data_IF_517761071427
#
_entry.id   IF_517761071427
#
_cell.length_a   1.000
_cell.length_b   1.000
_cell.length_c   1.000
_cell.angle_alpha   90.00
_cell.angle_beta   90.00
_cell.angle_gamma   90.00
#
_symmetry.space_group_name_H-M   'P 1'
#
loop_
_entity.id
_entity.type
_entity.pdbx_description
1 polymer ?
#
# COMPACT_ATOMS: atom_id res chain seq x y z
N UNK A 1 -17.13 1.87 -28.64
CA UNK A 1 -16.53 1.43 -27.36
C UNK A 1 -18.11 1.71 -25.65
N UNK A 2 -17.98 0.91 -25.48
CA UNK A 2 -18.77 0.71 -23.79
C UNK A 2 -18.11 1.76 -22.76
N UNK A 3 -18.96 2.70 -22.05
CA UNK A 3 -18.51 2.92 -21.06
C UNK A 3 -19.54 3.46 -19.69
N UNK A 4 -19.23 3.73 -18.88
CA UNK A 4 -20.06 4.06 -18.00
C UNK A 4 -19.24 5.34 -16.75
N UNK A 5 -20.34 5.89 -16.06
CA UNK A 5 -19.45 7.29 -15.46
C UNK A 5 -19.37 8.16 -15.91
N UNK A 6 -19.75 8.99 -17.09
CA UNK A 6 -19.53 10.01 -17.71
C UNK A 6 -20.41 10.14 -18.88
N UNK A 7 -20.94 11.69 -19.31
CA UNK A 7 -21.82 11.64 -20.26
C UNK A 7 -22.13 13.36 -20.14
N UNK A 8 -22.86 13.73 -21.27
CA UNK A 8 -23.65 15.27 -21.70
C UNK A 8 -24.38 15.73 -20.22
N UNK A 9 -24.32 15.21 -19.33
CA UNK A 9 -25.39 15.39 -18.50
C UNK A 9 -25.10 14.64 -17.38
N UNK A 10 -25.53 14.98 -16.12
CA UNK A 10 -25.85 14.22 -14.86
C UNK A 10 -26.44 13.11 -15.00
N UNK A 11 -27.63 12.98 -15.79
CA UNK A 11 -28.27 11.54 -15.67
C UNK A 11 -27.71 10.62 -16.69
N UNK A 12 -26.72 10.95 -18.06
CA UNK A 12 -25.89 10.32 -18.87
C UNK A 12 -25.22 10.22 -18.14
N UNK A 13 -24.22 10.63 -17.57
CA UNK A 13 -23.17 9.97 -16.48
C UNK A 13 -23.76 8.82 -15.89
N UNK A 14 -24.66 8.77 -15.08
CA UNK A 14 -25.35 7.99 -13.94
C UNK A 14 -25.73 6.46 -14.82
N UNK A 15 -25.65 6.74 -16.16
CA UNK A 15 -25.65 5.49 -17.00
C UNK A 15 -24.84 4.31 -16.39
N UNK A 16 -25.24 3.42 -16.34
CA UNK A 16 -24.55 1.97 -16.20
C UNK A 16 -24.13 1.94 -17.72
N UNK A 17 -22.61 1.16 -17.90
CA UNK A 17 -22.74 0.00 -18.88
C UNK A 17 -23.23 -0.81 -18.85
N UNK A 18 -24.03 -1.68 -19.45
CA UNK A 18 -24.56 -2.87 -19.55
C UNK A 18 -23.52 -3.79 -21.06
N UNK A 19 -23.84 -4.85 -20.49
CA UNK A 19 -23.11 -6.22 -21.52
C UNK A 19 -23.57 -7.95 -20.55
N UNK A 20 -23.36 -8.67 -21.35
CA UNK A 20 -23.90 -9.80 -21.21
C UNK A 20 -22.80 -10.69 -21.48
N UNK A 21 -22.36 -11.44 -20.22
CA UNK A 21 -21.31 -12.13 -20.58
C UNK A 21 -21.74 -13.31 -19.83
N UNK A 22 -21.15 -14.50 -21.06
CA UNK A 22 -21.87 -15.92 -21.08
C UNK A 22 -23.33 -16.06 -20.33
N UNK A 23 -24.13 -15.57 -21.02
CA UNK A 23 -25.53 -15.58 -20.40
C UNK A 23 -26.09 -15.15 -18.96
N UNK A 24 -25.16 -14.34 -18.47
CA UNK A 24 -24.89 -13.56 -17.55
C UNK A 24 -25.02 -11.92 -17.43
N UNK A 25 -26.16 -11.25 -17.15
CA UNK A 25 -26.21 -9.83 -17.52
C UNK A 25 -25.34 -9.09 -16.32
N UNK A 26 -24.59 -8.03 -16.86
CA UNK A 26 -23.68 -7.00 -15.98
C UNK A 26 -24.08 -5.77 -16.21
N UNK A 27 -24.07 -5.14 -14.73
CA UNK A 27 -23.93 -3.49 -14.86
C UNK A 27 -22.86 -2.74 -14.12
N UNK A 28 -22.04 -2.12 -14.88
CA UNK A 28 -20.82 -1.36 -14.50
C UNK A 28 -21.35 -0.20 -14.73
N UNK A 29 -20.64 0.54 -12.94
CA UNK A 29 -21.22 1.61 -12.57
C UNK A 29 -19.31 2.47 -12.21
N UNK A 30 -19.16 3.77 -12.66
CA UNK A 30 -18.05 4.13 -12.61
C UNK A 30 -18.66 5.72 -11.68
N UNK A 31 -17.59 6.14 -11.18
CA UNK A 31 -17.98 7.52 -10.43
C UNK A 31 -16.57 8.24 -10.14
N UNK A 32 -16.95 9.43 -9.75
CA UNK A 32 -15.83 10.82 -8.91
C UNK A 32 -16.42 10.99 -7.64
N UNK A 33 -15.45 11.03 -6.74
CA UNK A 33 -16.43 11.25 -5.61
C UNK A 33 -16.58 12.74 -4.76
N UNK A 34 -15.91 13.47 -5.70
CA UNK A 34 -15.95 15.09 -5.52
C UNK A 34 -16.80 15.79 -6.58
N UNK A 35 -16.55 16.90 -6.88
CA UNK A 35 -17.56 17.88 -8.01
C UNK A 35 -16.33 18.90 -8.64
N UNK A 36 -15.09 18.61 -7.68
CA UNK A 36 -13.66 19.62 -8.25
C UNK A 36 -13.82 21.17 -8.02
N UNK A 37 -13.51 21.75 -8.43
CA UNK A 37 -13.48 23.42 -7.96
C UNK A 37 -13.47 24.09 -9.22
N UNK A 38 -12.82 23.53 -10.46
CA UNK A 38 -13.16 24.09 -11.25
C UNK A 38 -13.71 24.68 -12.60
N UNK A 39 -13.75 25.66 -13.38
CA UNK A 39 -14.55 26.16 -14.57
C UNK A 39 -14.66 25.99 -15.63
N UNK A 40 -14.92 24.76 -16.74
CA UNK A 40 -16.09 23.76 -15.79
C UNK A 40 -15.80 22.99 -14.79
N UNK A 41 -16.65 22.66 -13.66
CA UNK A 41 -16.70 21.44 -12.96
C UNK A 41 -16.09 19.41 -13.30
N UNK A 42 -15.71 19.16 -12.84
CA UNK A 42 -15.17 17.50 -13.18
C UNK A 42 -16.27 16.96 -13.32
N UNK A 43 -17.76 16.96 -12.80
CA UNK A 43 -18.67 16.34 -12.79
C UNK A 43 -19.67 16.84 -13.90
N UNK A 44 -20.50 15.72 -14.96
CA UNK A 44 -21.85 16.54 -15.59
C UNK A 44 -22.34 16.68 -14.76
N UNK A 45 -23.59 17.97 -15.02
CA UNK A 45 -24.38 18.82 -14.72
C UNK A 45 -25.58 18.79 -15.61
N UNK A 46 -26.24 20.43 -15.57
CA UNK A 46 -27.03 20.70 -16.46
C UNK A 46 -27.01 21.41 -17.84
N UNK A 47 -25.15 21.94 -16.86
CA UNK A 47 -24.78 23.26 -18.39
C UNK A 47 -23.37 22.61 -18.99
N UNK A 48 -22.84 21.72 -18.42
CA UNK A 48 -21.77 20.70 -19.49
C UNK A 48 -21.85 19.45 -18.64
N UNK A 49 -21.20 18.12 -19.83
CA UNK A 49 -20.94 16.99 -19.84
C UNK A 49 -19.53 17.42 -18.82
N UNK A 50 -19.48 15.52 -17.92
CA UNK A 50 -18.05 14.98 -17.28
C UNK A 50 -18.27 13.86 -17.13
N UNK A 51 -17.71 13.73 -15.51
CA UNK A 51 -17.85 12.41 -14.98
C UNK A 51 -19.04 12.17 -14.28
N UNK A 52 -20.08 11.00 -13.58
CA UNK A 52 -20.56 11.09 -12.70
C UNK A 52 -20.29 11.14 -11.26
N UNK A 53 -21.33 11.99 -10.26
CA UNK A 53 -20.77 12.36 -8.65
C UNK A 53 -20.97 11.58 -8.29
N UNK A 54 -20.24 10.28 -7.42
CA UNK A 54 -20.57 9.42 -6.95
C UNK A 54 -20.93 10.06 -5.22
N UNK A 55 -22.01 10.62 -5.41
CA UNK A 55 -22.95 10.92 -3.98
C UNK A 55 -23.32 9.88 -3.44
N UNK A 56 -23.65 10.04 -1.75
CA UNK A 56 -24.42 8.57 -1.72
C UNK A 56 -25.41 7.98 -1.78
N UNK A 57 -26.69 9.27 -2.33
CA UNK A 57 -27.99 9.02 -3.15
C UNK A 57 -27.75 8.62 -4.59
N UNK A 58 -26.77 8.96 -5.03
CA UNK A 58 -26.41 8.95 -6.47
C UNK A 58 -25.84 7.00 -6.55
N UNK A 59 -25.03 7.00 -5.87
CA UNK A 59 -24.62 5.23 -5.85
C UNK A 59 -25.97 4.53 -5.29
N UNK A 60 -26.35 4.93 -4.50
CA UNK A 60 -27.70 4.10 -3.70
C UNK A 60 -29.08 3.76 -5.62
N UNK A 61 -29.27 4.98 -5.54
CA UNK A 61 -29.98 4.92 -6.70
C UNK A 61 -29.51 4.60 -7.87
N UNK A 62 -29.12 4.45 -8.35
CA UNK A 62 -28.51 3.34 -9.61
C UNK A 62 -28.24 2.23 -9.38
N UNK A 63 -27.47 1.84 -8.37
CA UNK A 63 -27.01 0.60 -7.74
C UNK A 63 -28.61 -0.33 -8.22
N UNK A 64 -29.37 0.47 -7.01
CA UNK A 64 -31.09 -0.63 -7.02
C UNK A 64 -31.41 -0.34 -8.03
N UNK A 65 -31.34 0.42 -9.00
CA UNK A 65 -31.92 0.50 -10.22
C UNK A 65 -31.34 -0.80 -11.21
N UNK A 66 -30.13 -1.38 -11.19
CA UNK A 66 -29.31 -2.14 -11.74
C UNK A 66 -29.84 -3.48 -11.19
N UNK A 67 -29.81 -3.71 -9.63
CA UNK A 67 -30.28 -4.82 -9.08
C UNK A 67 -31.26 -5.45 -9.30
N UNK A 68 -32.69 -4.08 -9.19
CA UNK A 68 -33.78 -4.22 -9.40
C UNK A 68 -34.25 -5.13 -11.10
N UNK A 69 -33.12 -4.73 -11.55
CA UNK A 69 -33.14 -6.10 -13.17
C UNK A 69 -32.55 -7.05 -13.35
N UNK A 70 -31.86 -7.95 -12.36
CA UNK A 70 -31.03 -8.56 -12.04
C UNK A 70 -29.80 -8.89 -12.77
N UNK A 71 -29.35 -7.34 -12.50
CA UNK A 71 -28.21 -7.28 -12.98
C UNK A 71 -26.60 -7.36 -12.04
N UNK A 72 -25.71 -8.42 -12.42
CA UNK A 72 -24.37 -8.63 -11.67
C UNK A 72 -23.96 -6.96 -11.75
N UNK A 73 -23.69 -6.28 -10.33
CA UNK A 73 -23.70 -4.85 -10.56
C UNK A 73 -22.12 -4.37 -10.06
N UNK A 74 -21.33 -3.93 -10.72
CA UNK A 74 -19.88 -3.67 -10.31
C UNK A 74 -19.79 -1.96 -10.38
N UNK A 75 -19.51 -1.71 -9.03
CA UNK A 75 -18.94 -0.38 -8.59
C UNK A 75 -17.72 0.39 -8.73
N UNK A 76 -17.22 1.22 -9.72
CA UNK A 76 -15.81 1.66 -9.47
C UNK A 76 -15.94 3.02 -9.44
N UNK A 77 -15.29 3.68 -8.28
CA UNK A 77 -15.33 4.55 -7.19
C UNK A 77 -13.91 5.20 -7.40
N UNK A 78 -14.15 6.78 -8.21
CA UNK A 78 -12.50 7.86 -8.16
C UNK A 78 -12.42 8.28 -6.97
N UNK A 79 -11.83 7.87 -6.08
CA UNK A 79 -11.69 8.97 -4.56
C UNK A 79 -11.28 8.34 -3.36
N UNK A 80 -11.35 8.82 -2.31
CA UNK A 80 -10.55 8.75 -1.19
C UNK A 80 -9.21 10.37 -0.93
N UNK A 81 -8.38 9.79 -0.47
CA UNK A 81 -7.24 10.74 0.16
C UNK A 81 -5.79 10.65 -0.80
N UNK A 82 -5.54 11.55 -1.76
CA UNK A 82 -3.64 10.52 -2.13
C UNK A 82 -2.96 10.16 -1.29
N UNK A 83 -2.36 9.02 -1.55
CA UNK A 83 -1.14 8.46 -0.57
C UNK A 83 -1.40 7.69 0.80
N UNK A 84 -2.87 7.85 0.85
CA UNK A 84 -3.17 7.63 2.47
C UNK A 84 -2.87 5.74 1.97
N UNK A 85 -2.65 5.66 4.08
CA UNK A 85 -2.44 4.04 3.84
C UNK A 85 -4.45 3.12 3.77
N UNK A 86 -5.39 3.74 4.06
CA UNK A 86 -6.58 3.71 4.21
C UNK A 86 -7.30 4.31 3.57
N UNK A 87 -8.61 4.20 3.22
CA UNK A 87 -10.05 4.95 2.62
C UNK A 87 -10.06 6.37 3.83
N UNK A 88 -10.85 7.12 3.06
CA UNK A 88 -11.30 7.86 4.54
C UNK A 88 -12.95 6.93 4.58
N UNK A 89 -13.73 7.40 5.53
CA UNK A 89 -14.59 7.04 6.02
C UNK A 89 -15.84 7.22 5.49
N UNK A 90 -15.92 8.55 4.16
CA UNK A 90 -16.64 8.64 3.18
C UNK A 90 -16.72 7.57 1.99
N UNK A 91 -15.11 7.07 1.60
CA UNK A 91 -15.18 6.16 0.64
C UNK A 91 -15.72 5.02 0.99
N UNK A 92 -15.06 4.34 2.46
CA UNK A 92 -15.60 2.92 2.98
C UNK A 92 -17.13 2.46 3.09
N UNK A 93 -17.94 3.82 3.66
CA UNK A 93 -19.09 4.27 3.48
C UNK A 93 -19.72 3.72 2.08
N UNK A 94 -19.54 4.53 1.61
CA UNK A 94 -19.55 4.64 -0.17
C UNK A 94 -20.07 3.34 -0.71
N UNK A 95 -18.56 2.61 -0.75
CA UNK A 95 -18.60 1.31 -1.05
C UNK A 95 -18.96 0.32 -0.11
N UNK A 96 -19.44 0.05 1.16
CA UNK A 96 -20.33 -0.44 2.15
C UNK A 96 -21.85 -0.56 1.77
N UNK A 97 -22.03 0.66 1.44
CA UNK A 97 -23.52 0.82 1.28
C UNK A 97 -24.03 0.43 -0.49
N UNK A 98 -23.12 0.53 -1.39
CA UNK A 98 -23.05 -0.02 -2.61
C UNK A 98 -23.38 -1.86 -2.79
N UNK A 99 -22.46 -2.26 -1.59
CA UNK A 99 -22.49 -4.16 -1.72
C UNK A 99 -23.85 -4.25 -0.84
N UNK A 100 -24.47 -3.48 0.28
CA UNK A 100 -25.46 -3.76 1.33
C UNK A 100 -26.69 -3.75 0.17
N UNK A 101 -26.58 -2.94 -1.01
CA UNK A 101 -27.70 -2.40 -1.59
C UNK A 101 -27.62 -3.45 -3.05
N UNK A 102 -26.97 -4.49 -2.89
CA UNK A 102 -26.64 -5.54 -4.19
C UNK A 102 -25.64 -5.55 -5.40
N UNK A 103 -25.03 -4.24 -4.97
CA UNK A 103 -23.42 -4.96 -5.87
C UNK A 103 -22.87 -6.12 -5.28
N UNK A 104 -22.23 -6.37 -6.18
CA UNK A 104 -21.60 -8.00 -6.22
C UNK A 104 -19.83 -7.34 -6.07
N UNK A 105 -19.44 -6.54 -6.39
CA UNK A 105 -18.20 -6.29 -6.75
C UNK A 105 -18.07 -4.60 -6.07
N UNK A 106 -17.08 -4.13 -5.49
CA UNK A 106 -16.62 -2.58 -5.15
C UNK A 106 -14.99 -2.78 -5.39
N UNK A 107 -14.70 -1.70 -6.09
CA UNK A 107 -13.81 -1.22 -6.75
C UNK A 107 -13.16 0.37 -6.56
N UNK A 108 -12.19 0.76 -6.13
CA UNK A 108 -11.67 2.30 -6.31
C UNK A 108 -10.13 2.05 -6.07
N UNK A 109 -10.18 3.63 -6.51
CA UNK A 109 -8.40 4.20 -7.23
C UNK A 109 -8.81 5.59 -6.66
N UNK A 110 -7.62 6.55 -7.46
CA UNK A 110 -7.18 7.96 -7.03
C UNK A 110 -6.15 8.07 -5.69
N UNK A 111 -6.28 6.90 -4.46
CA UNK A 111 -4.76 6.96 -4.09
C UNK A 111 -3.37 7.07 -4.62
N UNK A 112 -3.43 6.64 -5.76
CA UNK A 112 -1.95 6.23 -6.36
C UNK A 112 -0.97 5.45 -6.05
N UNK A 113 -1.34 4.79 -4.37
CA UNK A 113 -0.54 3.93 -3.93
C UNK A 113 -1.32 2.80 -3.54
N UNK A 114 -0.94 1.85 -3.07
CA UNK A 114 -1.99 0.12 -2.39
C UNK A 114 -2.64 0.47 -1.26
N UNK A 115 -3.71 0.26 -1.06
CA UNK A 115 -4.45 0.27 -0.32
C UNK A 115 -4.75 -1.56 0.37
N UNK A 116 -5.38 -2.05 1.57
CA UNK A 116 -6.31 -3.18 1.92
C UNK A 116 -7.41 -3.61 1.15
N UNK A 117 -7.17 -4.86 0.73
CA UNK A 117 -8.62 -5.20 0.57
C UNK A 117 -9.26 -5.58 1.58
N UNK A 118 -10.74 -6.26 1.27
CA UNK A 118 -11.65 -6.52 2.30
C UNK A 118 -12.59 -7.42 1.64
N UNK A 119 -13.21 -8.35 2.48
CA UNK A 119 -13.99 -9.06 2.38
C UNK A 119 -15.21 -8.91 3.28
N UNK A 120 -16.32 -7.97 2.99
CA UNK A 120 -17.39 -7.38 3.56
C UNK A 120 -18.33 -8.77 3.35
N UNK A 121 -19.24 -9.20 4.29
CA UNK A 121 -20.33 -10.00 4.04
C UNK A 121 -20.34 -10.98 2.47
N UNK A 122 -18.83 -11.41 2.34
CA UNK A 122 -18.66 -12.35 1.23
C UNK A 122 -18.62 -11.49 -0.06
N UNK A 123 -18.41 -10.46 -0.15
CA UNK A 123 -18.38 -9.53 -1.43
C UNK A 123 -17.17 -8.98 -1.24
N UNK A 124 -16.90 -8.42 -2.17
CA UNK A 124 -15.13 -7.70 -2.49
C UNK A 124 -14.99 -6.62 -2.41
N UNK A 125 -14.47 -6.28 -1.43
CA UNK A 125 -14.10 -4.09 -1.54
C UNK A 125 -12.29 -4.38 -2.37
N UNK A 126 -12.06 -3.86 -3.07
CA UNK A 126 -10.52 -3.19 -3.07
C UNK A 126 -10.41 -1.29 -3.10
N UNK A 127 -9.99 -1.12 -2.14
CA UNK A 127 -9.72 0.20 -1.94
C UNK A 127 -9.29 1.54 -2.80
N UNK A 128 -7.76 0.52 -3.48
CA UNK A 128 -6.74 1.33 -3.87
C UNK A 128 -6.03 0.18 -4.79
N UNK A 129 -5.79 -0.14 -5.97
CA UNK A 129 -4.87 -0.76 -6.56
C UNK A 129 -3.29 -0.57 -6.50
N UNK A 130 -3.12 0.87 -6.39
CA UNK A 130 -2.25 1.97 -7.22
C UNK A 130 -2.51 1.57 -8.13
N UNK A 131 -0.71 2.57 -9.09
CA UNK A 131 -0.62 3.18 -10.09
C UNK A 131 -0.67 1.79 -11.63
N UNK A 132 -0.79 1.47 -12.44
CA UNK A 132 -0.60 0.21 -13.21
C UNK A 132 0.01 1.32 -14.38
N UNK A 133 -0.05 2.24 -15.15
CA UNK A 133 0.70 3.13 -16.11
C UNK A 133 0.21 4.84 -15.38
N UNK A 134 0.65 5.11 -15.06
CA UNK A 134 1.24 6.57 -14.24
C UNK A 134 2.75 7.28 -14.46
N UNK A 135 2.62 8.58 -14.64
CA UNK A 135 4.17 9.42 -14.64
C UNK A 135 4.88 9.36 -12.93
N UNK A 136 4.16 9.55 -12.30
CA UNK A 136 4.67 9.94 -10.81
C UNK A 136 6.19 8.85 -10.58
N UNK A 137 6.90 9.31 -9.99
CA UNK A 137 8.03 9.02 -9.89
C UNK A 137 8.87 8.62 -8.49
N UNK A 138 7.51 9.27 -7.21
CA UNK A 138 8.58 8.94 -6.02
C UNK A 138 7.78 7.23 -5.62
N UNK A 139 8.32 6.73 -4.42
CA UNK A 139 8.27 5.52 -4.65
C UNK A 139 6.57 4.49 -3.78
N UNK A 140 6.11 5.14 -3.35
CA UNK A 140 4.98 4.56 -2.82
C UNK A 140 4.27 4.08 -4.17
N UNK A 141 4.05 4.88 -4.83
CA UNK A 141 2.83 5.14 -5.99
C UNK A 141 3.50 4.01 -6.99
N UNK A 142 5.34 3.29 -6.90
CA UNK A 142 5.60 2.25 -7.99
C UNK A 142 4.87 0.95 -7.34
N UNK A 143 4.24 0.84 -6.33
CA UNK A 143 3.85 -0.37 -5.56
C UNK A 143 2.32 -0.66 -5.79
N UNK A 144 2.68 -1.79 -6.30
CA UNK A 144 0.95 -1.99 -7.48
C UNK A 144 0.33 -3.30 -7.30
N UNK A 145 -0.97 -3.52 -7.82
CA UNK A 145 -1.05 -5.34 -8.51
C UNK A 145 -2.05 -5.23 -9.43
N UNK A 146 -2.10 -6.51 -10.18
CA UNK A 146 -3.62 -6.47 -10.55
C UNK A 146 -4.42 -7.55 -9.71
N UNK A 147 -5.57 -7.52 -9.90
CA UNK A 147 -6.78 -8.16 -9.28
C UNK A 147 -7.51 -8.78 -9.99
N UNK A 148 -7.14 -10.24 -10.04
CA UNK A 148 -8.30 -11.50 -10.42
C UNK A 148 -9.84 -11.51 -9.79
N UNK A 149 -10.74 -11.49 -10.25
CA UNK A 149 -11.87 -11.74 -9.39
C UNK A 149 -12.82 -12.74 -9.84
N UNK A 150 -13.21 -13.96 -9.03
CA UNK A 150 -14.00 -14.80 -9.47
C UNK A 150 -15.37 -14.96 -9.15
N UNK A 151 -16.27 -14.36 -9.57
CA UNK A 151 -17.91 -14.41 -9.30
C UNK A 151 -18.33 -14.86 -10.00
N UNK A 152 -19.42 -16.06 -9.76
CA UNK A 152 -20.22 -17.03 -10.32
C UNK A 152 -21.83 -16.63 -9.48
N UNK A 153 -22.60 -16.21 -10.95
CA UNK A 153 -23.55 -15.50 -11.27
C UNK A 153 -23.89 -13.86 -10.10
N UNK A 154 -22.76 -13.35 -9.93
CA UNK A 154 -22.16 -13.02 -9.05
C UNK A 154 -21.75 -12.92 -7.81
N UNK A 155 -22.16 -13.95 -7.21
CA UNK A 155 -21.54 -14.46 -6.47
C UNK A 155 -19.92 -14.66 -6.04
N UNK A 156 -19.48 -13.98 -5.09
CA UNK A 156 -17.13 -14.56 -4.99
C UNK A 156 -17.65 -15.69 -4.45
N UNK A 157 -15.93 -16.23 -5.11
CA UNK A 157 -15.72 -17.06 -4.74
C UNK A 157 -14.30 -16.96 -4.41
N UNK A 158 -13.62 -16.17 -4.81
CA UNK A 158 -11.71 -15.86 -5.00
C UNK A 158 -11.54 -14.91 -5.41
N UNK A 159 -10.70 -14.15 -4.87
CA UNK A 159 -9.77 -13.01 -5.19
C UNK A 159 -8.10 -13.74 -5.53
N UNK A 160 -7.36 -13.14 -6.81
CA UNK A 160 -6.15 -13.26 -6.71
C UNK A 160 -5.23 -12.09 -7.24
N UNK A 161 -4.22 -11.78 -6.33
CA UNK A 161 -3.46 -10.80 -6.59
C UNK A 161 -1.99 -10.78 -7.16
N UNK A 162 -1.66 -9.77 -8.38
CA UNK A 162 -0.76 -10.65 -9.10
C UNK A 162 0.05 -9.12 -8.40
N UNK A 163 1.14 -8.91 -7.46
CA UNK A 163 1.60 -8.39 -7.39
C UNK A 163 2.78 -7.49 -8.38
N UNK A 164 3.10 -5.92 -8.59
CA UNK A 164 3.14 -5.35 -9.70
C UNK A 164 4.24 -4.07 -9.12
N UNK A 165 5.37 -3.98 -10.21
CA UNK A 165 6.33 -3.01 -9.52
C UNK A 165 6.17 -2.15 -11.53
N UNK A 166 5.79 -0.81 -10.65
CA UNK A 166 5.98 0.13 -12.13
C UNK A 166 7.36 0.95 -11.86
N UNK A 167 7.97 -0.01 -13.26
CA UNK A 167 9.86 0.55 -13.53
C UNK A 167 9.32 1.69 -14.84
N UNK A 168 10.17 2.64 -14.65
CA UNK A 168 10.00 3.43 -15.92
C UNK A 168 8.57 3.67 -16.35
N UNK A 169 6.95 4.11 -16.00
CA UNK A 169 6.15 4.03 -15.99
C UNK A 169 5.67 3.11 -16.63
N UNK A 170 6.28 1.58 -16.67
CA UNK A 170 5.99 0.39 -17.40
C UNK A 170 5.49 -0.64 -15.70
N UNK A 171 4.65 -1.28 -16.36
CA UNK A 171 3.76 -2.09 -14.82
C UNK A 171 4.64 -3.47 -15.58
N UNK A 172 5.32 -4.45 -14.34
CA UNK A 172 6.50 -4.69 -14.54
C UNK A 172 6.26 -5.96 -13.38
N UNK A 173 5.99 -7.53 -13.22
CA UNK A 173 5.60 -8.41 -12.47
C UNK A 173 6.85 -8.12 -11.21
N UNK A 174 5.95 -8.11 -10.17
CA UNK A 174 6.84 -7.83 -8.52
C UNK A 174 7.80 -8.96 -8.24
N UNK A 175 9.10 -8.64 -8.35
CA UNK A 175 9.83 -9.93 -7.51
C UNK A 175 10.39 -9.54 -6.59
N UNK A 176 11.48 -10.45 -5.33
CA UNK A 176 12.24 -10.36 -4.75
C UNK A 176 11.67 -9.61 -3.61
N UNK A 177 12.27 -8.42 -3.15
CA UNK A 177 11.97 -7.11 -1.82
C UNK A 177 10.80 -6.29 -2.68
N UNK A 178 10.48 -6.47 -4.26
CA UNK A 178 9.20 -5.51 -4.06
C UNK A 178 8.00 -6.31 -4.09
N UNK A 179 7.95 -7.75 -4.41
CA UNK A 179 6.78 -8.49 -4.31
C UNK A 179 6.53 -8.62 -3.12
N UNK A 180 8.00 -8.98 -1.76
CA UNK A 180 7.77 -8.61 -0.52
C UNK A 180 7.26 -7.39 0.14
N UNK A 181 7.57 -6.54 -0.46
CA UNK A 181 6.80 -5.21 -0.47
C UNK A 181 5.23 -4.85 -0.30
N UNK A 182 5.11 -5.28 -1.61
CA UNK A 182 3.41 -5.11 -1.95
C UNK A 182 3.27 -6.33 -0.93
N UNK A 183 2.73 -7.15 -0.96
CA UNK A 183 2.39 -8.61 -0.55
C UNK A 183 2.29 -8.60 0.73
N UNK A 184 3.35 -7.81 1.58
CA UNK A 184 2.98 -7.67 3.37
C UNK A 184 2.31 -6.66 3.61
N UNK A 185 2.26 -5.30 2.46
CA UNK A 185 1.39 -3.98 2.88
C UNK A 185 0.28 -4.49 3.01
N UNK A 186 -0.17 -5.30 1.54
CA UNK A 186 -1.59 -5.76 0.93
C UNK A 186 -2.25 -6.49 2.28
N UNK A 187 -1.02 -7.61 3.04
CA UNK A 187 -2.00 -8.60 3.74
C UNK A 187 -1.79 -7.91 5.09
N UNK A 188 -1.04 -6.61 5.97
CA UNK A 188 -1.29 -6.21 7.07
C UNK A 188 -2.61 -5.02 6.77
N UNK A 189 -2.75 -4.44 5.85
CA UNK A 189 -3.71 -3.22 5.30
C UNK A 189 -5.11 -4.28 5.43
N UNK A 190 -4.97 -5.66 4.84
CA UNK A 190 -6.31 -6.36 5.05
C UNK A 190 -6.55 -7.11 5.92
N UNK A 191 -6.07 -7.21 6.90
CA UNK A 191 -5.89 -8.22 7.97
C UNK A 191 -6.86 -6.96 9.33
N UNK A 192 -6.68 -5.52 8.99
CA UNK A 192 -6.94 -4.44 9.75
C UNK A 192 -8.60 -4.38 9.79
N UNK A 193 -9.00 -5.26 8.46
CA UNK A 193 -10.13 -5.38 7.84
C UNK A 193 -10.65 -6.66 8.12
N UNK A 194 -10.42 -7.65 8.70
CA UNK A 194 -10.78 -8.71 9.17
C UNK A 194 -10.50 -9.64 7.39
N UNK A 195 -9.58 -9.68 6.82
CA UNK A 195 -9.67 -9.97 5.48
C UNK A 195 -8.22 -10.78 5.31
N UNK A 196 -8.37 -12.31 5.43
CA UNK A 196 -7.36 -12.73 5.22
C UNK A 196 -6.78 -12.81 3.94
N UNK A 197 -5.44 -12.45 3.53
CA UNK A 197 -4.78 -13.08 1.74
C UNK A 197 -3.45 -14.29 2.48
N UNK A 198 -4.26 -14.93 1.94
CA UNK A 198 -3.21 -16.65 1.77
C UNK A 198 -2.49 -16.41 0.80
N UNK A 199 -0.91 -17.45 0.49
CA UNK A 199 0.24 -17.07 -0.43
C UNK A 199 -0.20 -18.10 -1.36
N UNK A 200 0.21 -17.99 -2.84
CA UNK A 200 -0.18 -18.89 -4.03
C UNK A 200 0.54 -19.01 -5.11
N UNK A 201 2.16 -18.89 -4.14
CA UNK A 201 3.33 -19.24 -5.60
C UNK A 201 3.91 -17.91 -5.21
N UNK A 202 3.99 -16.97 -5.97
CA UNK A 202 4.21 -15.22 -6.01
C UNK A 202 3.03 -14.71 -5.70
N UNK A 203 2.03 -15.02 -5.61
CA UNK A 203 0.42 -14.36 -5.65
C UNK A 203 -0.36 -14.28 -4.17
N UNK A 204 -1.18 -13.42 -3.96
CA UNK A 204 -1.76 -13.48 -2.79
C UNK A 204 -3.29 -13.96 -2.74
N UNK A 205 -3.75 -14.75 -2.21
CA UNK A 205 -5.17 -15.23 -2.69
C UNK A 205 -6.28 -14.99 -1.49
N UNK A 206 -7.60 -13.61 -1.87
CA UNK A 206 -8.85 -14.19 -0.96
C UNK A 206 -9.39 -14.84 -1.29
N UNK A 207 -10.67 -16.09 -0.61
CA UNK A 207 -10.95 -17.25 -0.40
C UNK A 207 -12.67 -15.95 -0.06
N UNK A 208 -13.75 -16.79 -0.39
CA UNK A 208 -15.09 -16.53 0.45
C UNK A 208 -15.03 -17.24 1.54
N UNK A 209 -15.70 -16.81 2.84
CA UNK A 209 -15.75 -17.66 3.94
C UNK A 209 -17.24 -17.99 3.77
N UNK A 210 -16.78 -19.78 3.28
CA UNK A 210 -17.63 -21.22 3.40
C UNK A 210 -18.01 -20.87 4.75
N UNK A 211 -19.22 -21.20 5.06
CA UNK A 211 -20.26 -21.36 6.26
C UNK A 211 -19.49 -22.83 7.23
N UNK A 212 -18.70 -22.54 8.13
CA UNK A 212 -18.19 -24.07 8.76
C UNK A 212 -19.43 -24.36 9.22
N UNK A 213 -19.79 -25.80 8.61
CA UNK A 213 -21.04 -26.88 8.59
C UNK A 213 -20.66 -27.69 10.01
N UNK A 214 -20.97 -27.10 11.19
CA UNK A 214 -20.38 -28.46 12.25
C UNK A 214 -21.28 -29.76 12.33
N UNK A 215 -20.62 -30.56 11.73
CA UNK A 215 -21.52 -31.78 11.62
C UNK A 215 -21.28 -32.38 12.71
N UNK A 216 -22.63 -33.04 13.76
CA UNK A 216 -21.73 -33.67 14.81
C UNK A 216 -21.68 -35.35 14.27
N UNK A 217 -20.20 -35.67 14.53
CA UNK A 217 -20.60 -37.09 14.53
C UNK A 217 -20.62 -37.57 15.12
N UNK A 218 -21.21 -38.90 14.90
CA UNK A 218 -22.43 -40.24 15.00
C UNK A 218 -21.31 -40.45 16.80
N UNK A 219 -20.01 -40.87 16.28
CA UNK A 219 -19.04 -41.16 17.30
C UNK A 219 -18.59 -39.78 18.28
N UNK A 220 -18.26 -39.80 19.45
CA UNK A 220 -18.58 -38.58 20.20
C UNK A 220 -16.90 -38.35 20.68
N UNK A 221 -16.22 -38.17 19.98
CA UNK A 221 -14.50 -37.71 19.49
C UNK A 221 -14.90 -36.43 18.79
N UNK A 222 -14.03 -35.51 19.66
CA UNK A 222 -14.38 -33.95 19.19
C UNK A 222 -12.70 -33.95 18.24
N UNK A 223 -12.69 -34.38 16.91
CA UNK A 223 -11.84 -33.69 15.87
C UNK A 223 -12.30 -32.32 15.77
N UNK A 224 -11.52 -31.67 16.62
CA UNK A 224 -11.48 -29.99 16.54
C UNK A 224 -10.10 -30.00 15.50
N UNK A 225 -10.61 -30.01 14.20
CA UNK A 225 -9.56 -28.99 13.22
C UNK A 225 -9.17 -27.79 13.84
N UNK A 226 -8.24 -27.29 14.61
CA UNK A 226 -7.81 -26.42 14.41
C UNK A 226 -7.25 -26.08 13.65
N UNK A 227 -7.63 -24.85 12.23
CA UNK A 227 -6.65 -24.51 11.79
C UNK A 227 -5.26 -23.89 11.98
N UNK A 228 -4.06 -24.51 12.01
CA UNK A 228 -3.03 -24.51 12.22
C UNK A 228 -2.24 -23.28 12.35
N UNK A 229 -3.20 -22.17 12.61
CA UNK A 229 -2.30 -20.77 12.57
C UNK A 229 -1.65 -20.77 14.14
N UNK A 230 -0.31 -20.47 13.83
CA UNK A 230 0.75 -20.75 14.63
C UNK A 230 1.64 -21.83 15.43
N UNK A 231 1.58 -22.50 14.53
CA UNK A 231 2.61 -23.44 14.74
C UNK A 231 4.03 -22.46 14.14
N UNK A 232 4.78 -22.43 14.90
CA UNK A 232 6.49 -21.72 14.31
C UNK A 232 7.17 -22.40 13.61
N UNK A 233 7.42 -21.99 12.48
CA UNK A 233 8.25 -22.24 11.18
C UNK A 233 9.76 -22.11 11.55
N UNK A 234 10.26 -22.68 11.82
CA UNK A 234 12.00 -22.23 11.84
C UNK A 234 12.43 -22.40 10.20
N UNK A 235 12.71 -21.16 10.40
CA UNK A 235 13.80 -20.61 8.79
C UNK A 235 14.74 -20.99 8.99
N UNK A 236 15.92 -21.92 8.73
CA UNK A 236 17.25 -21.52 8.15
C UNK A 236 17.69 -20.27 7.22
N UNK A 237 18.99 -19.43 7.50
CA UNK A 237 19.57 -18.51 6.82
C UNK A 237 20.64 -18.79 6.29
N UNK A 238 20.53 -18.62 5.15
CA UNK A 238 21.81 -19.46 4.17
C UNK A 238 22.51 -17.94 3.84
N UNK A 239 23.80 -17.49 3.98
CA UNK A 239 24.93 -16.91 3.75
C UNK A 239 25.51 -17.08 2.43
N UNK A 240 25.66 -16.32 1.53
CA UNK A 240 26.53 -16.28 0.54
C UNK A 240 28.27 -16.31 0.70
N UNK A 241 28.78 -17.16 0.22
CA UNK A 241 30.17 -17.48 0.65
C UNK A 241 31.05 -15.88 0.60
N UNK A 242 31.45 -15.68 1.74
CA UNK A 242 32.03 -14.47 1.55
C UNK A 242 31.33 -13.01 2.34
N UNK A 243 29.63 -13.19 2.13
CA UNK A 243 28.81 -12.45 2.69
C UNK A 243 28.07 -12.33 4.21
N UNK A 244 28.34 -10.91 4.64
CA UNK A 244 27.96 -10.83 6.39
C UNK A 244 26.19 -10.59 6.20
N UNK A 245 25.71 -10.82 5.32
CA UNK A 245 24.27 -10.01 4.64
C UNK A 245 23.54 -11.87 4.06
N UNK A 246 22.43 -11.22 4.83
CA UNK A 246 21.04 -12.68 3.66
C UNK A 246 19.95 -11.72 3.59
N UNK A 247 18.95 -11.84 2.89
CA UNK A 247 18.03 -11.42 2.23
C UNK A 247 16.35 -12.28 2.90
N UNK A 248 16.02 -11.51 3.84
CA UNK A 248 14.14 -11.52 4.90
C UNK A 248 13.40 -11.94 3.86
N UNK A 249 13.47 -11.22 2.45
CA UNK A 249 12.41 -10.87 1.38
C UNK A 249 11.61 -12.40 0.61
N UNK A 250 12.49 -13.52 1.48
CA UNK A 250 12.34 -14.93 1.14
C UNK A 250 11.25 -15.47 2.19
N UNK A 251 11.27 -15.38 2.78
CA UNK A 251 10.40 -15.28 4.09
C UNK A 251 9.06 -15.23 3.73
N UNK A 252 7.77 -16.50 4.31
CA UNK A 252 6.65 -16.46 4.24
C UNK A 252 6.00 -14.70 4.96
N UNK A 253 5.35 -13.35 3.72
CA UNK A 253 5.19 -11.94 3.81
C UNK A 253 4.27 -12.59 4.86
N UNK A 254 3.21 -13.45 4.81
CA UNK A 254 2.12 -13.87 5.71
C UNK A 254 2.61 -13.82 6.92
N UNK A 255 3.62 -14.65 7.47
CA UNK A 255 3.76 -14.68 8.90
C UNK A 255 4.48 -13.28 9.42
N UNK A 256 4.54 -13.87 10.89
CA UNK A 256 5.00 -12.47 11.79
C UNK A 256 6.93 -13.46 12.11
N UNK A 257 7.94 -12.55 12.35
CA UNK A 257 9.27 -13.28 12.79
C UNK A 257 9.17 -12.87 14.47
N UNK A 258 8.96 -13.82 15.04
CA UNK A 258 9.00 -14.01 16.33
C UNK A 258 9.91 -14.19 16.93
N UNK A 259 11.27 -14.51 16.70
CA UNK A 259 12.21 -14.73 17.57
C UNK A 259 13.34 -15.37 16.20
N UNK A 260 14.60 -15.24 16.57
CA UNK A 260 15.59 -15.29 15.81
C UNK A 260 16.84 -16.28 16.53
N UNK A 261 16.94 -17.32 16.16
CA UNK A 261 17.80 -18.04 16.66
C UNK A 261 19.21 -17.84 16.57
N UNK A 262 20.24 -18.16 16.89
CA UNK A 262 21.95 -18.06 16.76
C UNK A 262 22.93 -18.86 17.56
N UNK A 263 23.37 -20.21 16.87
CA UNK A 263 24.04 -20.65 17.48
C UNK A 263 25.36 -20.36 18.43
N UNK A 264 26.10 -19.66 17.85
CA UNK A 264 26.95 -18.54 18.59
C UNK A 264 26.72 -17.27 18.98
N UNK A 265 26.74 -16.98 20.03
CA UNK A 265 25.98 -16.19 21.02
C UNK A 265 26.85 -14.70 20.92
N UNK A 266 28.03 -14.83 20.36
CA UNK A 266 28.86 -13.85 19.83
C UNK A 266 28.91 -13.33 18.38
N UNK A 267 27.98 -13.50 17.65
CA UNK A 267 27.45 -13.11 16.26
C UNK A 267 26.32 -12.15 16.56
N UNK A 268 26.93 -10.75 16.68
CA UNK A 268 26.19 -9.57 17.14
C UNK A 268 25.80 -9.35 15.70
N UNK A 269 24.47 -9.75 15.56
CA UNK A 269 23.69 -9.64 14.41
C UNK A 269 22.66 -8.15 14.38
N UNK A 270 22.09 -7.47 13.31
CA UNK A 270 21.28 -6.79 13.49
C UNK A 270 19.79 -6.98 12.40
N UNK A 271 18.89 -6.78 12.67
CA UNK A 271 17.79 -6.85 11.80
C UNK A 271 17.50 -5.38 11.48
N UNK A 272 17.36 -5.39 10.09
CA UNK A 272 16.76 -4.42 9.37
C UNK A 272 15.85 -4.63 8.01
N UNK A 273 15.18 -3.79 7.97
CA UNK A 273 14.45 -3.70 6.83
C UNK A 273 15.12 -3.52 5.55
N UNK A 274 15.30 -4.08 4.74
CA UNK A 274 16.23 -3.75 3.74
C UNK A 274 15.75 -2.60 2.75
N UNK A 275 16.70 -1.60 2.85
CA UNK A 275 15.70 -0.42 2.34
C UNK A 275 15.66 -0.66 0.73
N UNK A 276 14.59 -1.07 0.51
CA UNK A 276 13.94 -1.30 -1.08
C UNK A 276 14.45 0.16 -1.94
N UNK A 277 15.12 0.28 -3.01
CA UNK A 277 15.64 1.57 -3.21
C UNK A 277 14.59 2.25 -3.71
N UNK A 278 13.79 3.44 -2.35
CA UNK A 278 12.44 3.83 -2.61
C UNK A 278 11.69 3.62 -1.02
N UNK A 279 11.95 2.34 -0.40
CA UNK A 279 11.34 1.90 0.74
C UNK A 279 11.64 3.19 1.32
N UNK A 280 11.49 4.36 1.57
CA UNK A 280 11.83 5.55 2.29
C UNK A 280 11.33 5.91 3.57
N UNK A 281 10.10 4.64 4.35
CA UNK A 281 9.09 4.98 5.29
C UNK A 281 8.35 6.64 4.90
N UNK A 282 8.07 7.13 4.10
CA UNK A 282 7.72 8.37 3.95
C UNK A 282 6.19 7.57 3.75
N UNK A 283 5.51 8.29 4.85
CA UNK A 283 3.93 8.69 5.13
C UNK A 283 4.01 10.39 4.20
N UNK A 284 3.05 10.74 3.69
CA UNK A 284 2.44 12.32 3.52
C UNK A 284 3.25 13.47 4.86
N UNK A 285 2.85 12.55 5.79
CA UNK A 285 3.14 13.54 6.96
C UNK A 285 5.02 13.52 7.01
N UNK A 286 5.44 13.28 6.12
CA UNK A 286 7.35 13.07 6.34
C UNK A 286 7.73 13.17 4.77
N UNK A 287 7.42 13.83 3.81
CA UNK A 287 8.10 13.97 2.72
C UNK A 287 8.64 15.20 2.47
N UNK A 288 8.87 16.79 3.17
CA UNK A 288 9.67 17.49 3.48
C UNK A 288 10.49 17.48 4.74
N UNK A 289 11.19 16.48 5.47
CA UNK A 289 12.20 16.45 6.34
C UNK A 289 13.10 17.07 6.05
N UNK A 290 13.48 18.33 7.19
CA UNK A 290 14.85 18.75 6.82
C UNK A 290 16.44 17.83 6.94
N UNK A 291 16.63 17.35 7.24
CA UNK A 291 17.97 16.25 7.19
C UNK A 291 18.75 15.64 6.17
N UNK A 292 20.02 15.40 7.00
CA UNK A 292 21.34 14.59 6.20
C UNK A 292 23.30 15.25 4.37
N UNK A 293 24.13 15.96 4.10
CA UNK A 293 25.54 16.03 3.52
C UNK A 293 26.47 17.26 4.84
N UNK A 294 27.89 16.94 4.05
CA UNK A 294 29.04 18.09 5.51
C UNK A 294 30.13 18.61 4.79
N UNK A 295 30.04 19.84 5.57
CA UNK A 295 31.21 21.08 4.89
C UNK A 295 31.76 21.68 5.79
N UNK A 296 33.20 22.05 5.45
CA UNK A 296 34.50 22.84 6.66
C UNK A 296 35.89 22.65 5.82
N UNK A 297 36.85 23.94 6.28
CA UNK A 297 38.32 23.45 5.86
C UNK A 297 39.18 23.00 7.06
N UNK A 298 40.35 22.08 6.42
CA UNK A 298 40.94 21.34 7.03
C UNK A 298 42.73 21.82 7.69
N UNK A 299 43.10 23.06 6.68
CA UNK A 299 44.03 23.55 7.22
C UNK A 299 44.27 23.69 9.06
N UNK A 300 43.44 24.11 9.25
CA UNK A 300 43.65 24.61 10.57
C UNK A 300 42.80 23.77 11.54
N UNK A 301 42.82 21.74 11.29
CA UNK A 301 42.60 20.89 12.14
C UNK A 301 43.46 20.45 13.13
N UNK A 302 43.22 20.30 14.47
CA UNK A 302 44.09 19.83 15.40
C UNK A 302 42.94 18.30 15.96
N UNK A 303 44.01 17.88 16.67
CA UNK A 303 43.10 16.75 17.95
C UNK A 303 43.08 16.91 18.99
N UNK A 304 42.66 16.93 20.22
CA UNK A 304 42.49 16.91 21.44
C UNK A 304 41.81 15.77 22.21
N UNK A 305 41.72 16.14 23.31
CA UNK A 305 40.52 15.47 24.32
C UNK A 305 39.70 16.15 24.95
N UNK A 306 39.58 17.56 24.29
CA UNK A 306 38.59 18.61 25.38
C UNK A 306 36.85 18.59 25.04
N UNK A 307 36.84 17.94 24.15
CA UNK A 307 34.93 17.80 23.35
C UNK A 307 34.32 17.20 24.62
N UNK A 308 32.70 17.96 23.96
CA UNK A 308 31.65 17.81 25.29
C UNK A 308 31.33 16.69 25.62
N UNK A 309 32.19 15.38 25.22
CA UNK A 309 31.67 14.14 25.36
C UNK A 309 32.94 12.46 25.37
N UNK A 310 33.92 13.19 25.72
CA UNK A 310 34.74 12.12 25.59
C UNK A 310 36.49 11.61 25.74
N UNK A 311 36.85 11.23 25.59
CA UNK A 311 38.81 11.07 25.51
C UNK A 311 39.11 11.62 24.40
N UNK A 312 38.81 12.14 23.01
CA UNK A 312 39.28 12.25 21.73
C UNK A 312 38.43 13.56 20.92
N UNK A 313 39.13 14.21 20.27
CA UNK A 313 37.48 15.50 19.83
C UNK A 313 38.37 16.22 18.94
N UNK A 314 37.47 16.61 17.87
CA UNK A 314 38.35 17.66 16.56
C UNK A 314 38.23 18.60 17.36
N UNK A 315 39.33 19.95 17.09
CA UNK A 315 39.64 21.11 17.06
C UNK A 315 39.57 21.96 15.91
N UNK A 316 39.43 22.77 15.69
CA UNK A 316 39.97 23.79 14.73
C UNK A 316 40.40 24.82 15.11
N UNK A 317 41.51 25.40 14.95
CA UNK A 317 42.06 26.81 15.49
C UNK A 317 41.83 27.67 14.67
N UNK A 318 40.88 28.45 15.13
CA UNK A 318 40.20 29.33 14.37
C UNK A 318 41.07 30.86 13.96
N UNK A 319 41.29 31.56 12.96
CA UNK A 319 41.94 32.84 12.93
C UNK A 319 41.17 34.08 12.85
N UNK A 320 41.10 34.93 14.03
CA UNK A 320 40.39 36.05 14.53
C UNK A 320 40.03 36.72 12.66
N UNK A 321 41.07 36.51 12.11
CA UNK A 321 41.14 37.96 10.11
C UNK A 321 40.92 36.78 9.20
N UNK A 322 40.14 35.67 9.67
CA UNK A 322 39.71 34.79 8.51
C UNK A 322 38.53 34.18 8.90
N UNK A 323 37.55 33.86 8.04
CA UNK A 323 35.92 33.53 8.04
C UNK A 323 36.70 32.04 7.76
N UNK A 324 36.22 30.59 8.92
CA UNK A 324 35.93 29.45 8.68
C UNK A 324 34.40 29.05 8.24
N UNK A 325 34.10 28.12 7.53
CA UNK A 325 33.34 27.69 7.25
C UNK A 325 32.81 26.64 7.94
N UNK A 326 31.40 26.48 8.33
CA UNK A 326 31.34 24.77 8.93
C UNK A 326 29.48 24.90 8.17
N UNK A 327 29.43 24.10 7.97
CA UNK A 327 27.73 23.50 7.50
C UNK A 327 27.35 22.17 6.78
N UNK A 328 26.10 22.25 6.08
CA UNK A 328 25.58 21.25 5.40
C UNK A 328 25.04 21.38 4.05
N UNK A 329 25.89 20.31 2.91
CA UNK A 329 25.54 20.42 1.80
C UNK A 329 24.43 20.15 0.71
N UNK A 330 23.70 18.98 0.97
CA UNK A 330 23.02 17.66 0.56
C UNK A 330 22.03 16.44 0.85
N UNK A 331 20.64 16.56 0.89
CA UNK A 331 20.44 15.35 1.67
C UNK A 331 19.07 14.84 0.21
N UNK A 332 19.59 13.85 -0.32
CA UNK A 332 18.03 12.99 -0.66
C UNK A 332 17.64 11.56 -1.47
N UNK A 333 18.87 10.88 0.43
CA UNK A 333 19.30 9.39 0.03
C UNK A 333 20.61 9.45 -0.90
N UNK A 334 22.02 8.93 -0.74
CA UNK A 334 21.79 7.86 0.34
C UNK A 334 22.79 8.02 1.54
N UNK A 335 22.77 7.12 1.89
CA UNK A 335 23.11 7.75 3.88
C UNK A 335 24.84 6.74 3.40
N UNK A 336 26.14 7.44 3.73
CA UNK A 336 26.91 7.17 4.73
C UNK A 336 27.20 7.81 5.49
N UNK A 337 27.97 7.78 6.91
CA UNK A 337 28.34 8.52 7.96
C UNK A 337 28.25 10.30 8.00
N UNK A 338 27.76 10.74 8.65
CA UNK A 338 26.49 10.90 9.33
C UNK A 338 25.12 11.98 9.24
N UNK A 339 24.31 11.91 10.16
CA UNK A 339 23.58 13.09 10.66
C UNK A 339 22.21 12.68 11.18
N UNK A 340 21.55 13.16 12.32
CA UNK A 340 20.97 14.74 12.40
C UNK A 340 22.18 15.33 12.47
N UNK A 341 21.20 16.80 12.68
CA UNK A 341 22.03 17.62 13.16
C UNK A 341 21.87 18.85 14.44
N UNK A 342 22.71 17.81 15.36
CA UNK A 342 23.05 18.61 16.47
C UNK A 342 24.55 18.47 16.71
N UNK A 343 25.14 20.00 17.29
CA UNK A 343 26.35 20.61 16.70
C UNK A 343 27.04 20.47 18.95
N UNK A 344 27.40 20.36 19.74
CA UNK A 344 27.77 20.13 20.67
C UNK A 344 29.66 20.45 20.52
N UNK A 345 29.93 21.94 20.86
CA UNK A 345 31.26 22.52 21.25
C UNK A 345 31.72 22.98 22.08
N UNK A 346 32.52 22.81 22.92
CA UNK A 346 33.18 23.44 23.86
C UNK A 346 34.51 24.42 23.02
N UNK A 347 34.36 26.05 23.35
CA UNK A 347 35.25 27.00 23.09
C UNK A 347 35.89 26.88 24.14
N UNK A 348 37.59 27.06 23.52
CA UNK A 348 38.71 27.41 24.60
C UNK A 348 39.57 28.70 24.13
N UNK A 349 39.18 29.62 25.04
CA UNK A 349 40.19 30.94 24.89
C UNK A 349 41.29 30.74 25.24
#
# INVERSE_FOLDING_TARGET
LGFSGAGMNAKQALKAHRDTIKNTEFSMLGYVGWEGRSEPSQTANHQHGGAAYGSLANILSSVKKEVSQDRVTIVQYHGSQEYANSPTGVTEQRLKSALDNGAALAIAHHPHVTQGLELYDNKLIAYSMGNFIFDQNFSATKHSFILYVWLDEGIFHRAEIVPLYVKGYKPTPATGSNRYTVMKRLTELSKVRNTLITQSGGHGVIRAKIPSVTVKSVNNSQVKVKASVNTPVKHELTFSKGSKITSLYHLPWHQQLTEVFIEDEQIKYRLGKNLVNGSNFESYSTFDSPERGLFFDRSVMSLNNYGASGNTSIALALNDQQATAFGVKSFWRVYSASRPVTITANYQS
#
